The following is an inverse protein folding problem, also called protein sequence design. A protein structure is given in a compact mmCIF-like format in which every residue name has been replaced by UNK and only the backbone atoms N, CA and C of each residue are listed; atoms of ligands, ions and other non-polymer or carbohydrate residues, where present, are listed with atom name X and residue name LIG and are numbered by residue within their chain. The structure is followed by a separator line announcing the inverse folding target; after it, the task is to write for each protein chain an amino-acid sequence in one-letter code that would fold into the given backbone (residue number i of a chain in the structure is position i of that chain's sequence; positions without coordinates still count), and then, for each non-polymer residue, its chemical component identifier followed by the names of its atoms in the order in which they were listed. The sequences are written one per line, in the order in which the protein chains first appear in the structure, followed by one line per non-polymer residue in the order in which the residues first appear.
data_IF_305373534875
#
_entry.id   IF_305373534875
#
_cell.length_a   1.000
_cell.length_b   1.000
_cell.length_c   1.000
_cell.angle_alpha   90.00
_cell.angle_beta   90.00
_cell.angle_gamma   90.00
#
_symmetry.space_group_name_H-M   'P 1'
#
loop_
_entity.id
_entity.type
_entity.pdbx_description
1 polymer ?
#
# COMPACT_ATOMS: atom_id res chain seq x y z
N UNK A 1 -58.33 -17.41 -13.85
CA UNK A 1 -59.61 -16.67 -14.46
C UNK A 1 -59.80 -15.26 -13.31
N UNK A 2 -59.28 -13.69 -13.53
CA UNK A 2 -59.65 -12.64 -12.96
C UNK A 2 -60.09 -12.79 -11.96
N UNK A 3 -60.53 -12.10 -10.62
CA UNK A 3 -60.39 -10.52 -11.00
C UNK A 3 -59.81 -10.32 -9.65
N UNK A 4 -58.86 -9.05 -9.77
CA UNK A 4 -58.46 -8.55 -8.21
C UNK A 4 -59.37 -7.53 -8.32
N UNK A 5 -59.99 -7.18 -6.57
CA UNK A 5 -60.54 -5.67 -6.26
C UNK A 5 -60.34 -5.38 -5.28
N UNK A 6 -59.07 -4.41 -4.53
CA UNK A 6 -58.89 -3.76 -3.03
C UNK A 6 -60.23 -2.23 -3.83
N UNK A 7 -60.09 -1.33 -2.49
CA UNK A 7 -59.11 -0.58 -2.19
C UNK A 7 -59.99 -0.04 -1.04
N UNK A 8 -58.91 0.11 -0.05
CA UNK A 8 -59.36 1.33 1.05
C UNK A 8 -57.83 2.11 1.18
N UNK A 9 -58.10 3.84 0.77
CA UNK A 9 -56.95 4.57 1.02
C UNK A 9 -56.99 5.30 2.33
N UNK A 10 -55.85 5.42 2.98
CA UNK A 10 -55.48 6.65 3.62
C UNK A 10 -55.37 6.61 4.75
N UNK A 11 -54.54 7.34 5.86
CA UNK A 11 -53.31 8.05 5.39
C UNK A 11 -51.98 8.46 6.21
N UNK A 12 -51.42 8.62 5.64
CA UNK A 12 -50.36 9.73 6.89
C UNK A 12 -49.62 8.97 7.68
N UNK A 13 -48.46 8.35 8.36
CA UNK A 13 -47.43 9.04 9.01
C UNK A 13 -46.44 8.22 8.62
N UNK A 14 -44.68 9.13 7.87
CA UNK A 14 -43.63 9.48 9.11
C UNK A 14 -43.35 8.38 10.13
N UNK A 15 -42.42 7.56 9.06
CA UNK A 15 -40.67 7.75 9.86
C UNK A 15 -40.13 7.64 8.50
N UNK A 16 -39.22 8.13 8.23
CA UNK A 16 -37.97 8.07 7.47
C UNK A 16 -36.96 7.69 8.20
N UNK A 17 -36.21 6.69 8.79
CA UNK A 17 -35.30 6.05 9.53
C UNK A 17 -34.23 5.12 8.55
N UNK A 18 -33.72 5.91 7.80
CA UNK A 18 -32.40 5.55 7.26
C UNK A 18 -31.33 5.58 8.08
N UNK A 19 -31.15 3.98 9.02
CA UNK A 19 -30.15 3.91 9.77
C UNK A 19 -29.25 3.86 8.57
N UNK A 20 -28.35 4.91 8.57
CA UNK A 20 -26.66 5.27 8.30
C UNK A 20 -25.60 4.11 9.62
N UNK A 21 -25.46 3.26 8.86
CA UNK A 21 -24.67 2.62 9.17
C UNK A 21 -23.48 3.50 9.10
N UNK A 22 -23.06 3.59 10.14
CA UNK A 22 -21.82 4.90 10.15
C UNK A 22 -20.84 3.67 9.96
N UNK A 23 -19.76 3.38 8.83
CA UNK A 23 -18.66 2.80 8.51
C UNK A 23 -17.46 3.34 9.35
N UNK A 24 -17.57 3.07 10.25
CA UNK A 24 -16.20 3.41 11.03
C UNK A 24 -15.20 2.22 10.98
N UNK A 25 -15.36 1.88 10.17
CA UNK A 25 -14.12 0.75 9.99
C UNK A 25 -13.44 0.63 8.43
N UNK A 26 -12.36 1.44 8.08
CA UNK A 26 -12.00 1.73 6.81
C UNK A 26 -10.81 2.66 6.96
N UNK A 27 -10.09 2.78 7.94
CA UNK A 27 -8.73 3.27 7.88
C UNK A 27 -7.78 3.18 7.55
N UNK A 28 -7.41 1.82 7.31
CA UNK A 28 -6.36 1.48 6.83
C UNK A 28 -6.01 1.39 5.49
N UNK A 29 -6.98 1.14 3.94
CA UNK A 29 -6.58 1.11 2.95
C UNK A 29 -6.50 2.08 2.14
N UNK A 30 -7.48 3.35 2.31
CA UNK A 30 -7.75 4.39 2.08
C UNK A 30 -6.42 5.53 1.96
N UNK A 31 -5.64 5.42 3.61
CA UNK A 31 -4.49 6.09 3.81
C UNK A 31 -3.40 6.02 3.25
N UNK A 32 -3.06 4.68 3.02
CA UNK A 32 -1.93 3.79 1.98
C UNK A 32 -1.92 4.45 0.73
N UNK A 33 -3.09 4.00 0.12
CA UNK A 33 -3.22 4.70 -1.10
C UNK A 33 -2.63 6.39 -1.48
N UNK A 34 -3.23 7.41 -0.28
CA UNK A 34 -2.66 8.52 -0.29
C UNK A 34 -1.42 8.90 -0.50
N UNK A 35 -0.52 7.97 0.35
CA UNK A 35 0.96 8.50 0.66
C UNK A 35 1.04 8.13 -0.61
N UNK A 36 2.07 9.74 -1.16
CA UNK A 36 2.90 9.56 -2.03
C UNK A 36 4.23 10.08 -2.13
N UNK A 37 4.96 8.88 -1.39
CA UNK A 37 6.57 9.80 -1.30
C UNK A 37 7.59 8.52 -2.03
N UNK A 38 8.06 9.61 -2.58
CA UNK A 38 8.64 8.11 -3.81
C UNK A 38 10.24 7.74 -2.96
N UNK A 39 10.58 8.39 -2.42
CA UNK A 39 11.73 7.86 -1.87
C UNK A 39 11.50 6.97 -0.46
N UNK A 40 10.28 6.76 -0.01
CA UNK A 40 10.05 5.65 1.18
C UNK A 40 9.81 4.50 -0.01
N UNK A 41 8.68 5.01 -0.83
CA UNK A 41 8.75 3.70 -2.03
C UNK A 41 9.80 2.85 -2.69
N UNK A 42 10.98 3.69 -2.61
CA UNK A 42 12.24 3.33 -3.67
C UNK A 42 12.53 2.30 -2.15
N UNK A 43 12.99 2.89 -1.11
CA UNK A 43 13.30 2.39 -0.14
C UNK A 43 12.85 0.68 -0.06
N UNK A 44 11.53 0.83 0.19
CA UNK A 44 10.67 -0.59 0.26
C UNK A 44 11.02 -1.25 -0.53
N UNK A 45 11.13 -1.01 -1.92
CA UNK A 45 11.57 -1.56 -3.07
C UNK A 45 13.13 -1.83 -2.94
N UNK A 46 13.86 -1.29 -2.80
CA UNK A 46 15.18 -1.77 -2.89
C UNK A 46 15.55 -2.99 -1.37
N UNK A 47 14.41 -2.57 -0.25
CA UNK A 47 14.50 -4.02 0.87
C UNK A 47 14.25 -5.08 0.28
N UNK A 48 12.82 -5.16 -0.80
CA UNK A 48 11.87 -6.33 -0.96
C UNK A 48 12.93 -7.00 -2.38
N UNK A 49 13.96 -6.50 -2.89
CA UNK A 49 14.49 -6.38 -4.13
C UNK A 49 15.41 -7.42 -3.20
N UNK A 50 16.27 -7.06 -2.66
CA UNK A 50 17.49 -7.48 -1.83
C UNK A 50 16.82 -8.63 -1.25
N UNK A 51 15.67 -9.14 -0.50
CA UNK A 51 15.21 -10.53 -0.42
C UNK A 51 14.66 -11.64 -0.91
N UNK A 52 13.68 -10.93 -2.02
CA UNK A 52 12.83 -11.59 -2.91
C UNK A 52 14.07 -12.20 -3.95
N UNK A 53 15.08 -11.37 -4.79
CA UNK A 53 16.19 -11.07 -5.58
C UNK A 53 17.07 -11.73 -5.28
N UNK A 54 17.55 -11.98 -3.87
CA UNK A 54 19.09 -12.23 -3.38
C UNK A 54 19.96 -11.13 -3.63
N UNK A 55 19.71 -10.00 -4.51
CA UNK A 55 20.54 -8.94 -4.66
C UNK A 55 21.27 -8.52 -3.57
N UNK A 56 22.60 -8.07 -3.85
CA UNK A 56 23.59 -7.94 -2.69
C UNK A 56 23.21 -6.44 -1.70
N UNK A 57 22.92 -6.63 -0.68
CA UNK A 57 23.42 -5.58 0.59
C UNK A 57 24.04 -5.92 1.99
N UNK A 58 25.12 -4.82 2.22
CA UNK A 58 25.50 -4.77 3.19
C UNK A 58 24.84 -4.95 4.46
N UNK A 59 25.68 -5.48 5.60
CA UNK A 59 24.80 -5.23 6.77
C UNK A 59 24.57 -3.82 7.31
N UNK A 60 25.68 -2.67 7.01
CA UNK A 60 25.70 -1.14 6.79
C UNK A 60 24.36 -0.62 6.26
N UNK A 61 24.25 -1.01 4.69
CA UNK A 61 23.44 -0.43 3.75
C UNK A 61 22.44 -0.81 4.29
N UNK A 62 21.97 -2.00 4.75
CA UNK A 62 20.70 -2.66 5.16
C UNK A 62 20.14 -1.88 6.64
N UNK A 63 21.09 -1.40 7.32
CA UNK A 63 20.68 -1.19 8.61
C UNK A 63 20.15 0.81 7.91
N UNK A 64 21.39 1.26 6.97
CA UNK A 64 20.96 2.58 6.77
C UNK A 64 19.89 2.68 5.94
N UNK A 65 19.46 1.92 5.42
CA UNK A 65 18.09 1.88 4.36
C UNK A 65 17.04 2.12 5.67
N UNK A 66 16.95 1.20 6.03
CA UNK A 66 16.04 0.81 7.38
C UNK A 66 15.92 2.31 8.30
N UNK A 67 16.84 2.91 8.80
CA UNK A 67 17.21 4.23 9.50
C UNK A 67 16.67 5.43 8.62
N UNK A 68 16.75 5.51 7.30
CA UNK A 68 15.91 6.43 6.09
C UNK A 68 14.49 5.97 6.31
N UNK A 69 13.89 4.74 6.11
CA UNK A 69 12.70 4.14 5.92
C UNK A 69 11.78 4.59 7.17
N UNK A 70 12.49 4.47 8.52
CA UNK A 70 12.01 5.20 9.69
C UNK A 70 11.99 6.73 9.98
N UNK A 71 13.25 7.09 9.09
CA UNK A 71 12.49 8.89 9.10
C UNK A 71 11.45 8.86 8.34
N UNK A 72 11.27 8.47 6.96
CA UNK A 72 10.17 8.68 5.99
C UNK A 72 9.12 8.46 6.96
N UNK A 73 8.64 7.08 7.59
CA UNK A 73 7.58 7.02 7.85
C UNK A 73 7.15 8.05 9.56
N UNK A 74 8.18 8.33 9.96
CA UNK A 74 7.89 9.45 11.07
C UNK A 74 7.83 10.60 10.82
N UNK A 75 7.76 11.15 9.59
CA UNK A 75 8.10 12.57 9.14
C UNK A 75 6.52 12.87 8.10
N UNK A 76 5.89 11.72 7.98
CA UNK A 76 5.09 11.18 7.21
C UNK A 76 3.60 11.18 8.04
N UNK A 77 4.13 10.99 9.73
CA UNK A 77 3.33 10.41 10.46
C UNK A 77 2.54 9.44 10.36
N UNK A 78 3.13 8.62 10.06
CA UNK A 78 2.36 6.93 9.46
C UNK A 78 2.56 6.08 10.53
N UNK A 79 0.83 5.64 10.74
CA UNK A 79 0.86 4.40 11.56
C UNK A 79 1.47 3.01 11.25
N UNK A 80 1.61 2.47 12.36
CA UNK A 80 2.16 1.01 11.79
C UNK A 80 1.76 0.20 10.50
N UNK A 81 0.15 0.59 10.83
CA UNK A 81 -0.83 -0.29 10.08
C UNK A 81 -0.75 0.38 8.64
N UNK A 82 -0.47 1.86 8.66
CA UNK A 82 -0.58 2.68 7.23
C UNK A 82 0.75 2.15 6.38
N UNK A 83 1.94 1.97 7.36
CA UNK A 83 3.29 1.60 7.07
C UNK A 83 3.13 0.28 6.00
N UNK A 84 2.30 -0.81 7.21
CA UNK A 84 2.12 -1.99 6.38
C UNK A 84 1.21 -1.90 5.27
N UNK A 85 0.50 -1.04 5.04
CA UNK A 85 -1.01 -1.45 3.93
C UNK A 85 0.09 -0.32 2.69
N UNK A 86 0.55 0.27 3.12
CA UNK A 86 2.01 0.80 1.49
C UNK A 86 3.15 -0.43 1.22
N UNK A 87 3.67 -0.95 2.31
CA UNK A 87 4.58 -1.96 1.75
C UNK A 87 3.90 -3.36 0.91
N UNK A 88 2.48 -3.50 1.84
CA UNK A 88 2.04 -4.34 0.98
C UNK A 88 1.68 -4.51 -0.31
N UNK A 89 1.40 -2.48 -0.58
CA UNK A 89 0.80 -2.03 -1.86
C UNK A 89 2.48 -2.16 -2.83
N UNK A 90 2.92 -1.41 -2.12
CA UNK A 90 4.67 -1.49 -2.68
C UNK A 90 4.75 -3.28 -3.61
N UNK A 91 4.73 -3.89 -2.55
CA UNK A 91 4.75 -5.58 -3.00
C UNK A 91 3.88 -6.01 -3.93
N UNK A 92 2.81 -5.80 -3.85
CA UNK A 92 1.81 -5.97 -4.81
C UNK A 92 2.22 -5.27 -6.51
N UNK A 93 2.57 -3.84 -6.32
CA UNK A 93 2.83 -3.00 -7.34
C UNK A 93 3.73 -3.98 -8.34
N UNK A 94 5.23 -4.36 -7.01
CA UNK A 94 6.24 -4.93 -7.65
C UNK A 94 6.08 -6.65 -8.13
N UNK A 95 4.96 -7.30 -7.61
CA UNK A 95 4.24 -8.17 -8.40
C UNK A 95 3.83 -8.06 -9.72
N UNK A 96 3.24 -7.26 -9.70
CA UNK A 96 2.54 -6.99 -10.74
C UNK A 96 3.52 -6.72 -12.61
N UNK A 97 4.25 -6.10 -12.07
CA UNK A 97 5.47 -5.96 -12.60
C UNK A 97 6.30 -6.93 -13.30
N UNK A 98 6.30 -7.96 -12.75
CA UNK A 98 6.64 -9.16 -12.91
C UNK A 98 8.37 -9.45 -12.12
N UNK A 99 8.13 -10.35 -10.74
CA UNK A 99 9.50 -10.62 -10.29
C UNK A 99 10.37 -11.27 -11.04
N UNK A 100 9.79 -11.86 -11.92
CA UNK A 100 11.54 -13.25 -12.96
C UNK A 100 12.10 -11.81 -13.58
N UNK A 101 11.35 -10.56 -14.30
CA UNK A 101 11.90 -9.67 -15.10
C UNK A 101 12.19 -8.39 -14.44
N UNK A 102 12.17 -8.27 -12.86
CA UNK A 102 12.62 -7.55 -12.12
C UNK A 102 13.92 -8.14 -11.04
N UNK A 103 13.83 -9.47 -11.40
CA UNK A 103 14.87 -9.83 -10.47
C UNK A 103 16.52 -10.59 -11.94
N UNK A 104 15.70 -10.29 -13.05
CA UNK A 104 16.87 -10.48 -14.02
C UNK A 104 17.82 -9.82 -13.56
N UNK A 105 19.22 -10.57 -13.09
CA UNK A 105 20.53 -9.81 -12.36
C UNK A 105 21.08 -8.94 -14.04
N UNK A 106 20.91 -9.24 -15.38
CA UNK A 106 20.74 -7.80 -16.12
C UNK A 106 20.29 -6.92 -17.06
N UNK A 107 19.18 -7.12 -15.90
CA UNK A 107 17.66 -6.23 -16.38
C UNK A 107 18.07 -4.78 -16.11
N UNK A 108 17.04 -3.70 -16.07
CA UNK A 108 17.43 -2.57 -15.68
C UNK A 108 17.46 -1.76 -14.22
N UNK A 109 16.42 -2.79 -13.83
CA UNK A 109 15.82 -2.58 -12.01
C UNK A 109 17.12 -3.00 -11.59
N UNK A 110 17.86 -3.97 -11.70
CA UNK A 110 19.28 -4.75 -11.31
C UNK A 110 20.73 -3.76 -11.06
N UNK A 111 20.95 -2.81 -12.17
CA UNK A 111 21.30 -1.52 -12.50
C UNK A 111 21.08 -0.79 -11.44
N UNK A 112 19.64 -0.32 -11.32
CA UNK A 112 19.28 0.96 -10.60
C UNK A 112 19.25 0.13 -9.06
N UNK A 113 19.09 -0.82 -8.85
CA UNK A 113 19.06 -1.48 -7.46
C UNK A 113 20.53 -1.01 -6.92
N UNK A 114 21.25 -1.44 -7.63
CA UNK A 114 22.82 -1.76 -7.28
C UNK A 114 23.71 0.31 -7.43
N UNK A 115 23.21 0.87 -8.20
CA UNK A 115 23.34 2.24 -8.30
C UNK A 115 22.88 3.15 -7.19
N UNK A 116 21.46 2.80 -6.58
CA UNK A 116 20.74 3.33 -5.47
C UNK A 116 21.77 2.74 -3.95
N UNK A 117 22.11 1.32 -3.98
CA UNK A 117 22.59 0.92 -2.99
C UNK A 117 23.78 1.15 -2.53
N UNK A 118 24.66 1.65 -3.41
CA UNK A 118 25.89 2.35 -3.07
C UNK A 118 25.86 4.08 -3.04
N UNK A 119 24.18 4.70 -2.72
CA UNK A 119 24.08 5.78 -1.72
C UNK A 119 24.32 5.23 0.05
N UNK A 120 23.99 4.30 0.24
CA UNK A 120 23.83 4.06 1.74
C UNK A 120 25.28 3.39 1.87
N UNK A 121 25.59 3.30 3.46
CA UNK A 121 26.42 3.15 3.92
C UNK A 121 27.82 3.27 3.78
N UNK A 122 27.65 4.43 3.50
CA UNK A 122 28.87 5.24 3.34
C UNK A 122 29.21 5.56 4.79
#
# INVERSE_FOLDING_TARGET
MSDASSPARRPLRRTLAAVLIALAAASGPARAAEVNDPELTLLYRLALSAEMCGFTVSPKQAEAIGKEMDRHIRRLNLSDDDADALYKKIEADMAAEDWDRICAKTGAWAKTYAEQIRKFGK
#
